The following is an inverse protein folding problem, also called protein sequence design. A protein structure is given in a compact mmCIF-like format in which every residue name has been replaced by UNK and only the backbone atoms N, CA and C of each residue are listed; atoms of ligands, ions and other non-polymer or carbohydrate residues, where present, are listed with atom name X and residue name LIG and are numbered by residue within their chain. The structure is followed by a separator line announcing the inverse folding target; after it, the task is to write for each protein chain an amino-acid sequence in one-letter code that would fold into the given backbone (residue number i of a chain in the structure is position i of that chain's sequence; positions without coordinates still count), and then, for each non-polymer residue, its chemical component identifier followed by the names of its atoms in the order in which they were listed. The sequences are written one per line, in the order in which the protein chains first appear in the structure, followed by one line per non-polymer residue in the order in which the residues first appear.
data_IF_801777955596
#
_entry.id   IF_801777955596
#
_cell.length_a   1.000
_cell.length_b   1.000
_cell.length_c   1.000
_cell.angle_alpha   90.00
_cell.angle_beta   90.00
_cell.angle_gamma   90.00
#
_symmetry.space_group_name_H-M   'P 1'
#
loop_
_entity.id
_entity.type
_entity.pdbx_description
1 polymer ?
#
# COMPACT_ATOMS: atom_id res chain seq x y z
N UNK A 1 19.77 17.39 29.46
CA UNK A 1 18.83 15.97 29.00
C UNK A 1 18.07 15.95 28.26
N UNK A 2 16.79 16.98 28.51
CA UNK A 2 15.62 16.79 27.75
C UNK A 2 15.72 17.76 26.44
N UNK A 3 16.29 18.69 26.37
CA UNK A 3 16.95 19.19 24.83
C UNK A 3 17.64 18.49 24.16
N UNK A 4 18.90 17.56 24.77
CA UNK A 4 19.61 16.78 24.28
C UNK A 4 18.82 15.59 23.32
N UNK A 5 17.74 15.11 24.14
CA UNK A 5 16.90 14.17 23.55
C UNK A 5 16.29 14.99 22.76
N UNK A 6 15.60 15.92 22.74
CA UNK A 6 14.50 16.45 21.57
C UNK A 6 15.23 16.89 20.78
N UNK A 7 16.14 17.11 20.25
CA UNK A 7 17.18 17.71 19.80
C UNK A 7 17.66 16.21 18.57
N UNK A 8 17.85 14.99 19.38
CA UNK A 8 18.33 14.09 18.87
C UNK A 8 17.01 13.52 18.25
N UNK A 9 16.24 13.64 19.04
CA UNK A 9 14.68 12.75 18.53
C UNK A 9 14.42 13.88 17.19
N UNK A 10 14.55 15.50 16.86
CA UNK A 10 14.24 15.99 15.82
C UNK A 10 14.44 15.50 14.85
N UNK A 11 16.22 15.36 14.98
CA UNK A 11 17.43 15.16 14.17
C UNK A 11 16.92 13.50 13.42
N UNK A 12 16.90 12.86 14.52
CA UNK A 12 16.52 11.39 13.89
C UNK A 12 14.69 11.47 12.70
N UNK A 13 13.92 12.06 13.47
CA UNK A 13 12.66 12.44 12.85
C UNK A 13 12.61 12.90 11.36
N UNK A 14 13.50 13.54 11.03
CA UNK A 14 14.31 14.39 9.65
C UNK A 14 14.98 13.47 8.90
N UNK A 15 15.77 12.95 9.34
CA UNK A 15 16.56 11.80 8.88
C UNK A 15 15.94 11.02 8.57
N UNK A 16 15.15 10.30 9.01
CA UNK A 16 14.26 8.81 8.62
C UNK A 16 13.13 9.21 7.40
N UNK A 17 12.56 10.70 8.08
CA UNK A 17 11.64 11.07 6.91
C UNK A 17 12.18 11.26 5.45
N UNK A 18 13.39 11.85 5.38
CA UNK A 18 13.93 11.94 4.20
C UNK A 18 14.26 10.62 3.66
N UNK A 19 15.04 10.18 4.51
CA UNK A 19 15.46 8.78 4.15
C UNK A 19 14.33 7.62 3.08
N UNK A 20 13.18 7.78 3.69
CA UNK A 20 12.18 7.03 3.59
C UNK A 20 11.30 7.80 2.37
N UNK A 21 11.34 8.77 2.30
CA UNK A 21 11.08 9.44 1.12
C UNK A 21 11.82 9.29 -0.25
N UNK A 22 13.06 8.79 -0.35
CA UNK A 22 14.39 8.96 -1.11
C UNK A 22 14.02 6.94 -1.52
N UNK A 23 13.36 6.57 -0.76
CA UNK A 23 13.46 4.93 -0.95
C UNK A 23 12.15 4.78 -1.80
N UNK A 24 10.64 5.52 -1.30
CA UNK A 24 9.96 5.51 -1.83
C UNK A 24 9.97 6.26 -3.22
N UNK A 25 10.53 7.35 -3.81
CA UNK A 25 10.82 7.78 -4.79
C UNK A 25 11.65 6.72 -5.72
N UNK A 26 12.67 6.05 -4.93
CA UNK A 26 13.55 5.08 -6.32
C UNK A 26 12.83 3.68 -6.17
N UNK A 27 12.02 3.54 -5.26
CA UNK A 27 11.09 2.06 -5.48
C UNK A 27 9.93 2.49 -6.80
N UNK A 28 9.38 3.37 -6.82
CA UNK A 28 8.30 3.64 -7.99
C UNK A 28 9.20 4.06 -8.90
N UNK A 29 10.46 4.17 -9.23
CA UNK A 29 11.25 4.34 -10.47
C UNK A 29 11.63 3.10 -11.09
N UNK A 30 11.93 2.32 -9.88
CA UNK A 30 12.52 1.17 -10.32
C UNK A 30 10.81 0.05 -10.77
N UNK A 31 9.97 0.13 -10.06
CA UNK A 31 8.94 -0.09 -10.64
C UNK A 31 8.26 0.19 -12.17
N UNK A 32 8.97 1.49 -12.73
CA UNK A 32 8.21 1.88 -14.22
C UNK A 32 9.79 1.85 -15.10
N UNK A 33 10.66 1.22 -14.63
CA UNK A 33 11.65 0.80 -15.25
C UNK A 33 11.35 -0.30 -16.12
N UNK A 34 12.11 -0.64 -17.49
CA UNK A 34 12.22 -1.63 -18.34
C UNK A 34 13.85 -1.90 -18.30
N UNK A 35 14.71 -2.59 -18.00
CA UNK A 35 16.04 -2.50 -18.40
C UNK A 35 16.57 -3.31 -19.55
N UNK A 36 17.52 -2.47 -20.45
CA UNK A 36 17.79 -3.05 -21.20
C UNK A 36 19.31 -3.45 -20.74
N UNK A 37 20.06 -2.95 -19.68
CA UNK A 37 21.29 -3.69 -18.64
C UNK A 37 20.72 -3.42 -17.52
N UNK A 38 21.61 -4.12 -16.77
CA UNK A 38 21.40 -4.18 -15.08
C UNK A 38 21.43 -3.42 -14.32
N UNK A 39 22.29 -2.27 -15.11
CA UNK A 39 22.81 -0.45 -14.24
C UNK A 39 21.49 0.56 -14.91
N UNK A 40 20.44 0.49 -16.08
CA UNK A 40 19.77 1.31 -16.66
C UNK A 40 18.71 1.90 -15.33
N UNK A 41 18.60 1.02 -14.19
CA UNK A 41 17.74 1.53 -13.50
C UNK A 41 18.20 2.00 -12.29
N UNK A 42 19.54 2.10 -11.73
CA UNK A 42 20.24 2.45 -10.98
C UNK A 42 20.28 3.63 -10.85
N UNK A 43 20.19 4.74 -10.07
CA UNK A 43 20.00 6.25 -9.61
C UNK A 43 21.16 5.83 -8.55
N UNK A 44 21.85 7.53 -8.45
CA UNK A 44 22.71 8.60 -7.52
C UNK A 44 21.43 8.22 -6.22
N UNK A 45 20.70 7.65 -6.07
CA UNK A 45 19.57 7.94 -5.14
C UNK A 45 20.18 6.27 -3.97
N UNK A 46 20.30 5.36 -4.85
CA UNK A 46 20.83 4.13 -4.10
C UNK A 46 21.73 4.40 -3.22
N UNK A 47 23.46 4.92 -3.67
CA UNK A 47 24.13 5.34 -2.30
C UNK A 47 23.97 6.44 -1.66
N UNK A 48 22.88 7.16 -1.77
CA UNK A 48 22.79 8.16 -0.36
C UNK A 48 21.78 7.01 0.28
N UNK A 49 20.95 5.94 -0.02
CA UNK A 49 20.39 5.04 1.21
C UNK A 49 20.56 4.21 1.87
N UNK A 50 22.25 3.93 1.34
CA UNK A 50 23.07 3.21 2.18
C UNK A 50 24.28 4.14 2.89
N UNK A 51 24.36 5.48 2.47
CA UNK A 51 25.35 6.45 3.21
C UNK A 51 24.24 7.41 4.36
N UNK A 52 23.27 7.15 3.79
CA UNK A 52 22.61 8.57 4.35
C UNK A 52 21.77 8.07 6.26
N UNK A 53 22.09 6.53 6.82
CA UNK A 53 21.88 6.66 7.51
C UNK A 53 23.21 6.80 8.72
N UNK A 54 24.51 6.28 8.12
CA UNK A 54 25.57 6.79 8.81
C UNK A 54 25.79 8.43 9.13
N UNK A 55 25.36 9.26 8.04
CA UNK A 55 25.30 10.73 7.81
C UNK A 55 24.46 10.99 9.04
N UNK A 56 22.83 10.63 9.53
CA UNK A 56 22.58 11.38 10.13
C UNK A 56 22.88 10.81 11.88
N UNK A 57 23.26 9.53 11.69
CA UNK A 57 24.01 9.06 13.31
C UNK A 57 24.65 9.73 13.61
N UNK A 58 25.95 10.14 12.50
CA UNK A 58 27.17 11.25 12.94
C UNK A 58 26.15 12.64 13.31
N UNK A 59 25.50 13.20 12.34
CA UNK A 59 24.59 14.56 12.78
C UNK A 59 24.45 13.98 14.31
N UNK A 60 23.60 13.02 14.55
CA UNK A 60 23.43 13.07 16.28
C UNK A 60 24.15 13.44 16.97
N UNK A 61 25.07 12.26 16.61
CA UNK A 61 26.79 12.05 17.35
C UNK A 61 27.53 13.57 17.28
N UNK A 62 26.98 14.19 17.33
CA UNK A 62 28.25 15.13 16.78
C UNK A 62 27.42 16.73 17.52
N UNK A 63 25.81 16.40 17.27
CA UNK A 63 24.73 17.18 18.17
C UNK A 63 25.36 16.60 19.79
N UNK A 64 25.56 15.59 20.44
CA UNK A 64 24.99 14.96 21.31
C UNK A 64 26.28 15.51 21.90
N UNK A 65 27.69 15.22 21.45
CA UNK A 65 29.22 16.26 21.56
C UNK A 65 29.11 16.90 21.86
N UNK A 66 28.48 18.35 21.09
CA UNK A 66 28.99 19.44 21.41
C UNK A 66 27.64 19.96 22.39
N UNK A 67 26.58 18.94 22.71
CA UNK A 67 25.87 19.01 24.26
C UNK A 67 26.46 18.62 24.90
N UNK A 68 27.50 18.40 25.69
CA UNK A 68 28.33 17.94 26.79
C UNK A 68 27.90 16.39 26.93
N UNK A 69 27.78 15.27 26.53
CA UNK A 69 26.84 14.14 26.78
C UNK A 69 28.10 13.07 26.91
N UNK A 70 28.32 13.10 27.42
CA UNK A 70 29.40 11.97 28.22
C UNK A 70 29.62 10.63 27.41
N UNK A 71 28.49 10.06 27.00
CA UNK A 71 28.10 8.96 25.81
C UNK A 71 27.57 9.48 24.94
N UNK A 72 27.70 9.81 24.15
CA UNK A 72 27.45 10.51 23.13
C UNK A 72 27.33 9.69 21.70
N UNK A 73 28.62 8.90 21.89
CA UNK A 73 28.35 7.46 20.90
C UNK A 73 27.85 6.45 20.84
N UNK A 74 27.74 5.70 21.96
CA UNK A 74 27.03 4.73 22.39
C UNK A 74 25.25 5.02 22.48
N UNK A 75 24.95 6.67 22.66
CA UNK A 75 23.71 6.79 22.69
C UNK A 75 23.42 7.14 21.42
N UNK A 76 24.30 7.41 20.33
CA UNK A 76 23.78 7.71 18.95
C UNK A 76 23.55 6.49 18.17
N UNK A 77 24.62 5.55 18.75
CA UNK A 77 24.32 4.00 17.66
C UNK A 77 23.19 3.29 17.95
N UNK A 78 23.05 3.55 19.66
CA UNK A 78 21.88 2.60 20.08
C UNK A 78 20.47 3.46 19.23
N UNK A 79 20.86 5.13 19.39
CA UNK A 79 19.22 4.89 18.49
C UNK A 79 18.74 4.85 17.14
N UNK A 80 20.54 4.57 16.48
CA UNK A 80 19.99 4.20 15.08
C UNK A 80 20.02 2.72 15.05
N UNK A 81 20.45 1.63 16.31
CA UNK A 81 19.60 0.56 16.14
C UNK A 81 18.32 0.34 16.21
N UNK A 82 17.80 1.10 16.92
CA UNK A 82 16.52 0.23 17.80
C UNK A 82 15.57 1.74 16.56
N UNK A 83 15.95 2.41 15.55
CA UNK A 83 15.52 2.86 14.26
C UNK A 83 15.36 1.95 13.33
N UNK A 84 16.43 1.47 12.90
CA UNK A 84 16.81 0.12 12.10
C UNK A 84 15.53 -1.16 12.44
N UNK A 85 15.58 -1.49 13.21
CA UNK A 85 15.07 -2.22 13.68
C UNK A 85 13.44 -2.68 13.58
N UNK A 86 12.92 -0.91 13.91
CA UNK A 86 11.60 -0.54 13.98
C UNK A 86 11.72 -0.56 12.30
N UNK A 87 12.55 0.05 11.15
CA UNK A 87 12.78 -0.33 9.88
C UNK A 87 12.08 -1.67 9.47
N UNK A 88 13.38 -2.53 9.71
CA UNK A 88 13.45 -4.04 9.30
C UNK A 88 12.20 -4.84 9.82
N UNK A 89 11.72 -4.37 10.56
CA UNK A 89 10.28 -5.37 11.41
C UNK A 89 9.30 -4.77 10.49
N UNK A 90 9.08 -3.03 10.12
CA UNK A 90 8.26 -2.72 9.13
C UNK A 90 8.36 -3.87 7.77
N UNK A 91 9.56 -3.39 7.24
CA UNK A 91 9.49 -4.31 6.16
C UNK A 91 9.24 -6.05 6.09
N UNK A 92 9.87 -6.56 7.06
CA UNK A 92 9.45 -8.14 7.44
C UNK A 92 7.93 -8.29 7.04
N UNK A 93 7.18 -7.80 7.68
CA UNK A 93 5.66 -7.74 7.77
C UNK A 93 4.48 -7.07 6.22
N UNK A 94 5.54 -6.24 5.30
CA UNK A 94 5.25 -6.10 4.70
C UNK A 94 4.98 -7.04 3.24
N UNK A 95 4.18 -7.16 2.14
CA UNK A 95 4.03 -8.32 1.49
C UNK A 95 4.90 -7.77 -0.37
N UNK A 96 5.33 -6.48 -0.49
CA UNK A 96 5.83 -6.77 -1.34
C UNK A 96 6.88 -4.76 -1.20
N UNK A 97 7.99 -5.19 -0.06
CA UNK A 97 8.74 -4.39 0.28
C UNK A 97 8.65 -2.73 0.06
N UNK A 98 7.29 -2.39 0.31
CA UNK A 98 6.90 -0.96 0.14
C UNK A 98 7.43 -0.14 1.60
N UNK A 99 8.26 1.07 1.23
CA UNK A 99 8.63 1.60 2.04
C UNK A 99 7.89 2.54 3.02
N UNK A 100 7.91 2.93 4.19
CA UNK A 100 7.18 3.70 5.45
C UNK A 100 6.56 5.05 4.64
N UNK A 101 5.47 4.88 4.91
CA UNK A 101 4.83 6.67 4.58
C UNK A 101 6.25 7.59 5.39
N UNK A 102 6.51 8.58 4.98
CA UNK A 102 7.10 9.72 5.68
C UNK A 102 6.69 10.00 6.82
N UNK A 103 6.03 10.10 7.28
CA UNK A 103 5.69 10.51 8.67
C UNK A 103 5.53 9.46 9.50
N UNK A 104 5.61 8.36 8.62
CA UNK A 104 5.61 6.90 10.05
C UNK A 104 7.32 6.77 10.40
N UNK A 105 8.03 6.91 9.39
CA UNK A 105 9.48 6.89 9.45
C UNK A 105 9.93 7.83 10.20
N UNK A 106 9.17 9.45 10.16
CA UNK A 106 9.51 10.19 11.03
C UNK A 106 9.51 9.99 12.67
N UNK A 107 8.22 9.38 12.93
CA UNK A 107 8.04 8.91 14.18
C UNK A 107 8.56 7.56 14.80
N UNK A 108 9.28 6.67 13.79
CA UNK A 108 10.29 5.67 14.12
C UNK A 108 11.53 6.51 14.42
N UNK A 109 12.08 7.18 13.54
CA UNK A 109 13.33 8.05 13.50
C UNK A 109 13.28 8.82 15.33
N UNK A 110 12.19 9.65 15.15
CA UNK A 110 12.19 10.28 16.65
C UNK A 110 11.99 9.64 17.63
N UNK A 111 11.58 8.22 18.61
CA UNK A 111 11.28 7.54 18.64
C UNK A 111 12.43 6.72 19.55
N UNK A 112 13.42 6.14 18.63
CA UNK A 112 14.80 5.67 18.48
C UNK A 112 15.70 5.98 18.68
N UNK A 113 15.59 7.49 18.11
CA UNK A 113 17.21 8.02 18.75
C UNK A 113 16.32 9.21 20.22
N UNK A 114 15.68 9.39 20.51
CA UNK A 114 15.12 10.25 21.84
C UNK A 114 15.29 8.90 22.98
N UNK A 115 14.86 8.03 22.68
CA UNK A 115 15.07 6.51 23.38
C UNK A 115 16.49 6.14 23.41
N UNK A 116 17.20 5.92 22.68
CA UNK A 116 18.67 5.98 22.61
C UNK A 116 19.46 6.68 23.57
N UNK A 117 19.20 7.95 23.29
CA UNK A 117 20.03 9.06 24.39
C UNK A 117 19.33 9.35 25.88
N UNK A 118 17.68 8.79 25.62
CA UNK A 118 17.68 8.33 27.29
C UNK A 118 18.00 7.15 28.22
N UNK A 119 18.85 6.33 27.25
CA UNK A 119 19.02 5.25 27.93
C UNK A 119 20.57 5.19 28.13
N UNK A 120 21.25 5.45 27.06
CA UNK A 120 22.86 5.61 26.70
C UNK A 120 23.34 7.29 27.88
N UNK A 121 22.32 7.89 28.35
CA UNK A 121 22.70 9.21 29.34
C UNK A 121 22.60 8.77 30.88
N UNK A 122 21.87 7.40 30.81
CA UNK A 122 21.12 7.62 32.28
C UNK A 122 22.82 6.64 32.88
N UNK A 123 22.89 6.74 33.60
CA UNK A 123 23.91 5.32 34.58
C UNK A 123 22.62 4.43 35.25
N UNK A 124 22.37 3.85 34.73
CA UNK A 124 21.18 3.03 35.37
C UNK A 124 22.70 1.58 34.63
N UNK A 125 21.94 0.35 36.02
CA UNK A 125 22.38 -0.88 36.28
C UNK A 125 22.43 -1.46 34.52
N UNK A 126 23.47 -2.33 34.70
CA UNK A 126 23.52 -2.65 32.76
C UNK A 126 22.24 -3.47 32.62
N UNK A 127 21.79 -4.31 34.01
CA UNK A 127 20.67 -5.46 33.67
C UNK A 127 19.43 -4.57 33.05
N UNK A 128 19.42 -3.11 34.26
CA UNK A 128 18.45 -2.16 33.32
C UNK A 128 18.13 -1.70 32.37
N UNK A 129 19.51 -1.52 31.51
CA UNK A 129 19.47 -1.19 30.41
C UNK A 129 19.43 -2.41 29.15
N UNK A 130 19.88 -3.12 30.01
CA UNK A 130 19.22 -4.82 28.58
C UNK A 130 17.80 -4.88 28.78
N UNK A 131 16.98 -4.62 29.68
CA UNK A 131 15.76 -5.65 30.02
C UNK A 131 14.75 -3.66 29.11
N UNK A 132 15.31 -2.47 29.63
CA UNK A 132 14.73 -1.43 28.54
C UNK A 132 15.10 -1.48 27.29
N UNK A 133 16.31 -1.67 26.48
CA UNK A 133 16.77 -2.05 25.46
C UNK A 133 15.76 -2.82 24.73
N UNK A 134 15.83 -4.25 25.41
CA UNK A 134 14.68 -5.01 25.27
C UNK A 134 13.53 -4.73 24.86
N UNK A 135 13.05 -4.04 26.05
CA UNK A 135 11.43 -3.32 26.14
C UNK A 135 11.56 -2.40 24.87
N UNK A 136 12.27 -1.70 24.05
CA UNK A 136 12.26 -1.04 23.51
C UNK A 136 12.26 -1.29 21.95
N UNK A 137 13.24 -2.96 21.74
CA UNK A 137 12.91 -3.88 20.98
C UNK A 137 11.90 -3.93 20.70
N UNK A 138 10.85 -4.92 21.44
CA UNK A 138 9.94 -5.12 21.67
C UNK A 138 8.56 -4.41 21.42
N UNK A 139 8.75 -2.63 22.34
CA UNK A 139 7.67 -2.03 21.78
C UNK A 139 7.23 -1.95 20.53
N UNK A 140 7.69 -2.19 19.45
CA UNK A 140 7.56 -1.84 18.00
C UNK A 140 5.94 -3.39 18.12
N UNK A 141 6.43 -4.19 18.20
CA UNK A 141 5.27 -5.72 18.25
C UNK A 141 3.88 -5.14 19.33
N UNK A 142 3.87 -4.33 19.81
CA UNK A 142 2.64 -4.70 20.68
C UNK A 142 1.69 -3.03 19.77
N UNK A 143 2.44 -2.42 18.99
CA UNK A 143 1.86 -1.40 18.69
C UNK A 143 1.48 -1.39 16.96
N UNK A 144 2.42 -2.77 16.52
CA UNK A 144 2.41 -2.78 15.37
C UNK A 144 0.94 -3.13 14.86
N UNK A 145 0.01 -3.93 14.78
CA UNK A 145 -1.49 -4.42 14.20
C UNK A 145 -2.71 -3.26 14.02
N UNK A 146 -2.04 -1.89 14.71
CA UNK A 146 -3.43 -0.76 15.20
C UNK A 146 -2.14 0.54 14.31
N UNK A 147 -1.10 0.53 13.91
CA UNK A 147 -0.26 1.06 13.04
C UNK A 147 -0.07 0.61 11.81
N UNK A 148 -0.17 -0.82 11.54
CA UNK A 148 -0.62 -1.22 9.78
C UNK A 148 -1.88 -1.25 9.28
N UNK A 149 -3.18 -1.36 10.43
CA UNK A 149 -4.12 -0.97 9.90
C UNK A 149 -4.29 0.08 9.36
N UNK A 150 -3.69 1.18 10.42
CA UNK A 150 -4.27 2.80 9.96
C UNK A 150 -3.18 2.73 9.04
N UNK A 151 -1.85 2.46 8.72
CA UNK A 151 -1.04 3.12 7.85
C UNK A 151 -1.18 2.58 6.37
N UNK A 152 -1.76 1.22 6.22
CA UNK A 152 -2.67 0.82 5.06
C UNK A 152 -4.15 1.21 4.81
N UNK A 153 -4.86 2.03 5.72
CA UNK A 153 -6.34 2.56 5.17
C UNK A 153 -5.69 3.77 4.38
N UNK A 154 -4.73 4.49 4.93
CA UNK A 154 -3.87 5.43 4.95
C UNK A 154 -4.04 5.41 3.48
N UNK A 155 -2.97 5.01 3.04
CA UNK A 155 -2.06 4.49 1.85
C UNK A 155 -3.48 4.22 0.73
N UNK A 156 -4.46 3.04 0.91
CA UNK A 156 -5.23 3.03 0.05
C UNK A 156 -6.65 4.04 0.29
N UNK A 157 -6.91 4.88 1.03
CA UNK A 157 -7.51 5.94 0.83
C UNK A 157 -6.58 7.35 -0.25
N UNK A 158 -5.67 7.49 0.03
CA UNK A 158 -4.46 7.77 -1.57
C UNK A 158 -4.60 7.44 -2.72
N UNK A 159 -4.21 5.90 -2.84
CA UNK A 159 -4.63 5.41 -3.93
C UNK A 159 -6.03 5.24 -4.75
N UNK A 160 -7.41 5.10 -3.90
CA UNK A 160 -8.47 5.55 -4.41
C UNK A 160 -8.45 6.79 -5.26
N UNK A 161 -8.29 7.87 -4.15
CA UNK A 161 -8.67 9.36 -4.40
C UNK A 161 -8.00 9.56 -5.49
N UNK A 162 -6.64 9.23 -6.55
CA UNK A 162 -5.50 9.43 -6.84
C UNK A 162 -6.28 8.91 -8.67
N UNK A 163 -7.25 7.60 -8.28
CA UNK A 163 -7.61 6.68 -9.46
C UNK A 163 -8.25 7.68 -10.90
N UNK A 164 -9.51 8.25 -10.24
CA UNK A 164 -10.43 9.31 -11.04
C UNK A 164 -11.27 8.29 -11.78
N UNK A 165 -11.49 7.10 -11.08
CA UNK A 165 -12.62 6.75 -11.68
C UNK A 165 -14.25 6.56 -10.17
N UNK A 166 -15.26 6.19 -10.41
CA UNK A 166 -15.90 5.62 -9.55
C UNK A 166 -15.80 4.61 -8.65
N UNK A 167 -15.95 4.77 -7.38
CA UNK A 167 -15.54 3.15 -6.69
C UNK A 167 -16.84 2.62 -6.56
N UNK A 168 -16.49 2.03 -6.99
CA UNK A 168 -17.85 1.36 -7.03
C UNK A 168 -18.51 0.11 -5.57
N UNK A 169 -19.17 -0.37 -4.92
CA UNK A 169 -19.02 -1.66 -4.79
C UNK A 169 -20.94 -1.90 -4.78
N UNK A 170 -21.06 -3.41 -4.11
CA UNK A 170 -22.37 -3.69 -3.96
C UNK A 170 -23.11 -4.03 -3.00
N UNK A 171 -24.43 -4.14 -2.40
CA UNK A 171 -24.49 -4.79 -1.33
C UNK A 171 -25.82 -5.75 -1.62
N UNK A 172 -25.15 -6.64 -1.31
CA UNK A 172 -25.96 -8.33 -2.01
C UNK A 172 -25.58 -8.80 -0.70
N UNK A 173 -26.78 -9.81 -0.24
CA UNK A 173 -27.23 -10.74 1.60
C UNK A 173 -25.77 -11.37 1.34
N UNK A 174 -25.03 -10.97 2.68
CA UNK A 174 -24.21 -11.76 3.00
C UNK A 174 -22.64 -11.89 2.29
N UNK A 175 -22.72 -11.34 1.07
CA UNK A 175 -21.54 -10.65 0.45
C UNK A 175 -20.89 -9.10 0.98
N UNK A 176 -19.22 -9.12 1.38
CA UNK A 176 -18.44 -8.17 2.26
C UNK A 176 -17.38 -7.60 1.53
N UNK A 177 -16.82 -6.83 1.18
CA UNK A 177 -16.15 -6.40 0.85
C UNK A 177 -14.81 -7.04 1.68
N UNK A 178 -13.77 -7.83 1.01
CA UNK A 178 -12.56 -8.87 1.59
C UNK A 178 -10.99 -7.72 1.26
N UNK A 179 -11.40 -7.40 -0.02
CA UNK A 179 -10.39 -6.84 -0.49
C UNK A 179 -10.40 -5.26 -1.71
N UNK A 180 -9.64 -4.63 -2.05
CA UNK A 180 -10.01 -3.71 -2.79
C UNK A 180 -8.57 -3.19 -3.40
N UNK A 181 -8.01 -2.67 -4.85
CA UNK A 181 -7.02 -2.80 -5.22
C UNK A 181 -7.82 -1.99 -6.55
N UNK A 182 -6.16 -0.67 -6.61
CA UNK A 182 -6.32 0.37 -7.67
C UNK A 182 -4.53 0.03 -8.30
N UNK A 183 -5.21 0.37 -9.53
CA UNK A 183 -4.25 -0.21 -10.95
C UNK A 183 -4.16 1.50 -11.22
N UNK A 184 -3.02 2.04 -11.07
CA UNK A 184 -3.04 3.65 -12.14
C UNK A 184 -2.77 3.23 -13.19
N UNK A 185 -1.70 2.65 -13.67
CA UNK A 185 -1.30 2.46 -15.16
C UNK A 185 -2.57 2.09 -15.75
N UNK A 186 -3.46 1.63 -15.52
CA UNK A 186 -4.73 0.81 -16.36
C UNK A 186 -5.64 1.50 -16.19
N UNK A 187 -5.70 2.78 -15.44
CA UNK A 187 -6.98 3.48 -14.48
C UNK A 187 -8.19 2.29 -14.05
N UNK A 188 -7.27 1.04 -13.04
CA UNK A 188 -8.48 0.29 -13.01
C UNK A 188 -8.50 -0.05 -11.46
N UNK A 189 -9.98 -0.17 -11.44
CA UNK A 189 -10.67 -0.40 -9.77
C UNK A 189 -10.89 -2.50 -9.40
N UNK A 190 -10.02 -2.91 -8.80
CA UNK A 190 -10.58 -4.32 -8.40
C UNK A 190 -11.46 -4.21 -7.03
N UNK A 191 -12.58 -4.80 -6.88
CA UNK A 191 -12.76 -5.19 -5.51
C UNK A 191 -13.49 -6.50 -5.61
N UNK A 192 -13.08 -7.08 -4.75
CA UNK A 192 -13.60 -8.50 -3.99
C UNK A 192 -14.48 -8.71 -2.91
N UNK A 193 -15.14 -9.15 -3.50
CA UNK A 193 -16.41 -9.52 -2.46
C UNK A 193 -17.07 -11.16 -2.06
N UNK A 194 -17.33 -11.50 -0.86
CA UNK A 194 -16.61 -12.44 -0.42
C UNK A 194 -18.10 -13.19 1.13
N UNK A 195 -18.54 -13.95 0.67
CA UNK A 195 -19.41 -14.95 1.54
C UNK A 195 -19.27 -16.30 1.50
N UNK A 196 -18.64 -16.46 2.60
CA UNK A 196 -18.33 -18.23 3.41
C UNK A 196 -16.94 -18.77 1.92
N UNK A 197 -16.95 -19.32 1.61
CA UNK A 197 -16.19 -19.72 0.20
C UNK A 197 -16.22 -19.18 -1.08
N UNK A 198 -17.79 -18.72 -1.56
CA UNK A 198 -18.00 -17.85 -2.49
C UNK A 198 -17.28 -16.68 -2.11
N UNK A 199 -16.99 -16.12 -3.91
CA UNK A 199 -17.03 -14.94 -4.33
C UNK A 199 -16.71 -14.40 -5.36
N UNK A 200 -16.95 -13.49 -5.60
CA UNK A 200 -16.78 -12.65 -6.81
C UNK A 200 -15.71 -11.20 -6.64
N UNK A 201 -15.36 -11.18 -8.21
CA UNK A 201 -15.06 -9.76 -8.43
C UNK A 201 -15.30 -8.58 -9.27
N UNK A 202 -15.62 -7.32 -8.88
CA UNK A 202 -16.14 -6.09 -9.46
C UNK A 202 -14.78 -5.36 -10.24
N UNK A 203 -14.97 -5.39 -11.36
CA UNK A 203 -13.57 -4.29 -12.12
C UNK A 203 -14.37 -3.34 -12.80
N UNK A 204 -13.62 -1.88 -12.53
CA UNK A 204 -13.63 -0.90 -12.98
C UNK A 204 -13.26 -0.02 -13.87
N UNK A 205 -13.36 0.13 -15.18
CA UNK A 205 -12.49 0.72 -15.89
C UNK A 205 -12.81 1.60 -16.85
N UNK A 206 -12.35 2.60 -17.34
CA UNK A 206 -12.65 3.36 -18.50
C UNK A 206 -13.65 2.62 -19.35
N UNK A 207 -14.82 3.71 -20.33
CA UNK A 207 -15.72 2.72 -21.29
C UNK A 207 -14.14 2.75 -22.58
N UNK A 208 -13.69 1.31 -22.90
CA UNK A 208 -13.03 0.97 -24.41
C UNK A 208 -13.22 1.48 -24.81
N UNK A 209 -12.50 2.89 -26.02
CA UNK A 209 -12.65 2.93 -27.46
C UNK A 209 -13.49 1.70 -28.32
N UNK A 210 -14.70 2.25 -29.04
CA UNK A 210 -15.32 1.45 -29.64
C UNK A 210 -15.97 0.64 -28.82
N UNK A 211 -16.34 0.50 -27.63
CA UNK A 211 -17.64 0.10 -26.86
C UNK A 211 -18.89 0.16 -28.02
N UNK A 212 -19.58 -0.67 -28.60
CA UNK A 212 -20.91 -0.75 -28.79
C UNK A 212 -21.10 -2.36 -29.06
N UNK A 213 -22.40 -2.70 -27.69
CA UNK A 213 -22.61 -3.76 -27.39
C UNK A 213 -23.65 -4.00 -28.80
N UNK A 214 -24.58 -5.22 -29.32
CA UNK A 214 -23.70 -6.79 -29.14
C UNK A 214 -22.56 -7.00 -29.53
N UNK A 215 -22.14 -6.52 -30.23
CA UNK A 215 -20.80 -6.84 -30.98
C UNK A 215 -19.49 -6.80 -30.28
N UNK A 216 -19.37 -5.40 -29.77
CA UNK A 216 -18.40 -4.81 -29.17
C UNK A 216 -18.29 -4.74 -27.76
N UNK A 217 -18.31 -5.51 -27.11
CA UNK A 217 -18.45 -5.88 -25.35
C UNK A 217 -17.53 -5.58 -24.61
N UNK A 218 -15.98 -4.82 -24.55
CA UNK A 218 -14.43 -4.71 -24.42
C UNK A 218 -14.30 -6.01 -24.33
N UNK A 219 -13.15 -5.55 -23.40
CA UNK A 219 -11.77 -6.89 -23.20
C UNK A 219 -12.45 -7.62 -22.52
N UNK A 220 -11.96 -8.83 -22.48
CA UNK A 220 -12.35 -9.98 -21.36
C UNK A 220 -11.61 -10.16 -19.68
N UNK A 221 -12.16 -10.30 -18.95
CA UNK A 221 -11.37 -10.00 -17.84
C UNK A 221 -9.92 -10.87 -17.51
N UNK A 222 -10.00 -11.73 -18.49
CA UNK A 222 -8.15 -12.18 -18.46
C UNK A 222 -7.46 -11.00 -19.60
N UNK A 223 -7.69 -10.55 -19.97
CA UNK A 223 -7.19 -9.62 -20.80
C UNK A 223 -6.93 -8.74 -20.12
N UNK A 224 -7.78 -8.06 -19.10
CA UNK A 224 -7.69 -6.67 -18.07
C UNK A 224 -6.46 -7.20 -17.03
N UNK A 225 -6.56 -8.59 -16.73
CA UNK A 225 -5.20 -8.87 -15.93
C UNK A 225 -3.73 -9.33 -16.33
N UNK A 226 -3.73 -9.56 -17.60
CA UNK A 226 -2.39 -9.82 -18.35
C UNK A 226 -2.27 -8.35 -18.96
N UNK A 227 -0.92 -7.62 -18.54
CA UNK A 227 -0.28 -6.75 -19.26
C UNK A 227 -0.20 -6.34 -20.64
N UNK A 228 -1.00 -7.74 -20.88
CA UNK A 228 -0.55 -8.23 -22.46
C UNK A 228 -2.05 -7.51 -23.59
N UNK A 229 -1.54 -6.54 -24.52
CA UNK A 229 -2.81 -6.13 -25.58
C UNK A 229 -3.19 -7.53 -26.05
N UNK A 230 -4.03 -8.01 -25.48
CA UNK A 230 -4.33 -9.27 -26.11
C UNK A 230 -5.45 -9.24 -27.15
N UNK A 231 -5.31 -10.71 -27.79
CA UNK A 231 -6.04 -11.00 -29.50
C UNK A 231 -7.19 -10.01 -30.50
N UNK A 232 -6.87 -9.45 -31.57
CA UNK A 232 -8.12 -8.93 -32.06
C UNK A 232 -9.38 -8.54 -31.50
N UNK A 233 -9.53 -7.40 -31.54
CA UNK A 233 -10.98 -7.28 -30.73
C UNK A 233 -12.06 -7.83 -31.45
N UNK A 234 -12.07 -8.46 -32.45
CA UNK A 234 -13.02 -8.95 -32.97
C UNK A 234 -13.03 -10.81 -32.84
N UNK A 235 -12.33 -11.23 -31.96
CA UNK A 235 -12.27 -12.56 -30.81
C UNK A 235 -12.97 -12.44 -29.66
N UNK A 236 -13.47 -10.75 -28.80
CA UNK A 236 -14.21 -11.12 -28.02
C UNK A 236 -15.62 -11.69 -28.09
N UNK A 237 -16.07 -12.90 -26.95
CA UNK A 237 -17.27 -13.35 -27.31
C UNK A 237 -18.47 -12.13 -27.12
N UNK A 238 -19.93 -12.23 -28.35
CA UNK A 238 -20.40 -11.30 -28.36
C UNK A 238 -21.15 -11.13 -26.79
N UNK A 239 -21.68 -10.39 -26.29
CA UNK A 239 -22.80 -9.97 -25.26
C UNK A 239 -24.12 -9.95 -25.61
N UNK A 240 -25.01 -10.28 -24.60
CA UNK A 240 -26.22 -10.41 -24.77
C UNK A 240 -27.00 -9.29 -23.70
N UNK A 241 -28.18 -8.65 -23.83
CA UNK A 241 -28.87 -7.49 -23.49
C UNK A 241 -29.49 -7.85 -22.29
N UNK A 242 -29.16 -7.69 -20.82
CA UNK A 242 -30.34 -7.95 -20.35
C UNK A 242 -30.94 -6.42 -19.30
N UNK A 243 -30.38 -5.45 -19.73
CA UNK A 243 -31.38 -4.15 -19.28
C UNK A 243 -30.90 -2.97 -20.16
N UNK A 244 -30.77 -1.71 -19.89
CA UNK A 244 -30.57 -0.48 -20.27
C UNK A 244 -29.34 -0.47 -19.52
N UNK A 245 -28.12 -0.45 -20.57
CA UNK A 245 -26.83 -0.11 -20.00
C UNK A 245 -26.30 -1.59 -19.53
N UNK A 246 -26.76 -2.52 -19.41
CA UNK A 246 -26.47 -4.02 -18.75
C UNK A 246 -26.70 -4.90 -19.84
N UNK A 247 -25.17 -5.75 -19.88
CA UNK A 247 -25.58 -7.03 -20.75
C UNK A 247 -24.39 -7.86 -19.60
N UNK A 248 -24.55 -9.61 -20.45
CA UNK A 248 -24.27 -10.48 -20.14
C UNK A 248 -23.37 -11.47 -21.38
N UNK A 249 -21.71 -11.34 -20.93
CA UNK A 249 -20.82 -12.07 -21.66
C UNK A 249 -20.75 -13.61 -21.08
N UNK A 250 -20.49 -14.79 -21.70
CA UNK A 250 -19.95 -15.67 -21.07
C UNK A 250 -18.44 -16.06 -21.50
N UNK A 251 -17.89 -15.99 -20.03
CA UNK A 251 -16.19 -16.54 -20.29
C UNK A 251 -15.91 -17.11 -19.21
N UNK A 252 -14.78 -17.94 -20.05
CA UNK A 252 -14.46 -19.61 -19.37
C UNK A 252 -15.47 -20.30 -18.70
N UNK A 253 -16.56 -20.12 -19.55
CA UNK A 253 -17.83 -21.44 -19.19
C UNK A 253 -18.98 -20.07 -17.92
N UNK A 254 -18.69 -19.21 -17.80
CA UNK A 254 -18.98 -18.24 -16.63
C UNK A 254 -19.68 -17.28 -16.90
N UNK A 255 -20.77 -16.57 -16.30
CA UNK A 255 -21.91 -15.99 -17.02
C UNK A 255 -21.11 -14.05 -16.37
N UNK A 256 -20.17 -13.38 -16.69
CA UNK A 256 -19.77 -12.34 -16.38
C UNK A 256 -20.89 -11.20 -17.17
N UNK A 257 -21.36 -10.34 -16.01
CA UNK A 257 -22.36 -9.08 -16.20
C UNK A 257 -21.66 -7.90 -16.31
N UNK A 258 -21.55 -7.23 -17.45
CA UNK A 258 -20.88 -5.83 -17.91
C UNK A 258 -22.20 -4.62 -18.09
N UNK A 259 -22.07 -4.09 -16.78
CA UNK A 259 -22.63 -2.55 -16.81
C UNK A 259 -21.98 -1.77 -17.24
N UNK A 260 -22.61 -0.55 -18.26
CA UNK A 260 -22.46 0.91 -18.21
C UNK A 260 -22.74 1.97 -17.28
N UNK A 261 -21.68 2.38 -16.56
CA UNK A 261 -22.00 3.33 -16.12
C UNK A 261 -21.87 4.86 -16.41
N UNK A 262 -22.21 5.72 -17.26
CA UNK A 262 -21.42 7.18 -17.95
C UNK A 262 -20.30 6.11 -18.78
N UNK A 263 -19.01 7.09 -17.98
CA UNK A 263 -17.36 6.34 -18.85
C UNK A 263 -17.01 5.67 -18.27
N UNK A 264 -17.82 4.91 -17.42
CA UNK A 264 -16.87 3.80 -16.82
C UNK A 264 -17.88 2.41 -17.36
N UNK A 265 -16.97 1.44 -17.51
CA UNK A 265 -17.60 -0.21 -17.68
C UNK A 265 -17.31 -0.66 -16.68
N UNK A 266 -18.60 -1.98 -16.16
CA UNK A 266 -17.81 -2.27 -14.84
C UNK A 266 -18.27 -3.60 -14.91
N UNK A 267 -17.32 -4.52 -14.29
CA UNK A 267 -17.84 -5.76 -14.86
C UNK A 267 -17.64 -6.75 -13.24
N UNK A 268 -18.95 -7.58 -13.14
CA UNK A 268 -19.06 -8.41 -12.27
C UNK A 268 -18.80 -9.84 -12.57
N UNK A 269 -17.51 -10.49 -12.12
CA UNK A 269 -16.99 -11.37 -12.89
C UNK A 269 -17.13 -12.63 -11.19
N UNK A 270 -17.53 -13.88 -11.85
CA UNK A 270 -17.50 -14.82 -10.52
C UNK A 270 -16.13 -15.48 -10.05
N UNK A 271 -16.12 -15.76 -9.06
CA UNK A 271 -15.37 -16.82 -8.88
C UNK A 271 -15.89 -18.17 -8.54
N UNK A 272 -15.63 -18.88 -8.09
CA UNK A 272 -15.91 -20.43 -8.01
C UNK A 272 -17.44 -20.75 -7.50
N UNK A 273 -18.15 -21.58 -8.34
CA UNK A 273 -19.45 -21.20 -8.02
C UNK A 273 -20.31 -20.48 -7.15
N UNK A 274 -20.51 -19.07 -7.94
CA UNK A 274 -21.53 -17.80 -7.61
C UNK A 274 -22.35 -18.32 -8.47
N UNK A 275 -23.55 -18.29 -7.31
CA UNK A 275 -25.35 -18.30 -7.81
C UNK A 275 -24.93 -17.03 -8.99
N UNK A 276 -25.58 -17.37 -10.30
CA UNK A 276 -26.10 -16.29 -11.23
C UNK A 276 -26.92 -14.96 -10.85
N UNK A 277 -27.93 -15.18 -10.02
CA UNK A 277 -28.59 -14.49 -9.21
C UNK A 277 -28.02 -13.43 -8.31
N UNK A 278 -26.97 -14.48 -7.64
CA UNK A 278 -26.22 -13.22 -6.90
C UNK A 278 -25.75 -12.56 -7.92
N UNK A 279 -25.30 -12.58 -9.27
CA UNK A 279 -24.38 -11.83 -10.01
C UNK A 279 -25.02 -11.41 -10.38
N UNK A 280 -26.45 -11.49 -11.02
CA UNK A 280 -26.84 -10.19 -11.27
C UNK A 280 -28.01 -9.43 -10.63
N UNK A 281 -27.74 -9.35 -9.05
CA UNK A 281 -28.30 -8.67 -8.23
C UNK A 281 -27.24 -7.66 -8.22
N UNK A 282 -25.90 -8.42 -7.93
CA UNK A 282 -24.90 -7.22 -7.52
C UNK A 282 -24.50 -6.73 -8.61
N UNK A 283 -24.52 -7.09 -9.68
CA UNK A 283 -25.03 -5.69 -11.16
C UNK A 283 -25.75 -4.60 -10.92
N UNK A 284 -26.90 -4.84 -10.40
CA UNK A 284 -27.62 -4.31 -10.72
C UNK A 284 -27.83 -3.24 -9.35
N UNK A 285 -27.21 -3.51 -8.19
CA UNK A 285 -26.99 -2.82 -7.03
C UNK A 285 -25.61 -2.06 -6.80
N UNK A 286 -25.10 -1.64 -7.70
CA UNK A 286 -23.88 -1.29 -7.85
C UNK A 286 -24.26 0.41 -7.27
N UNK A 287 -23.09 0.70 -6.18
CA UNK A 287 -23.41 1.91 -5.13
C UNK A 287 -21.91 2.42 -5.50
N UNK A 288 -21.83 3.82 -4.93
CA UNK A 288 -20.71 4.10 -5.24
C UNK A 288 -20.47 5.02 -3.92
N UNK A 289 -19.11 4.87 -3.40
CA UNK A 289 -18.57 5.06 -2.00
C UNK A 289 -17.42 5.90 -2.40
N UNK A 290 -17.10 6.98 -1.21
CA UNK A 290 -15.95 7.52 -0.78
C UNK A 290 -14.93 6.55 -0.84
N UNK A 291 -13.62 7.10 -0.85
CA UNK A 291 -11.94 6.58 -0.95
C UNK A 291 -11.66 6.32 0.51
N UNK A 292 -12.07 7.13 1.83
CA UNK A 292 -12.44 6.57 2.58
C UNK A 292 -12.88 5.39 3.06
N UNK A 293 -14.68 5.38 2.88
CA UNK A 293 -15.07 4.28 2.99
C UNK A 293 -14.46 2.89 2.68
N UNK A 294 -14.35 3.11 1.01
CA UNK A 294 -13.57 1.78 0.43
C UNK A 294 -12.58 1.39 1.00
N UNK A 295 -11.51 2.17 1.46
CA UNK A 295 -10.42 2.09 2.82
C UNK A 295 -10.90 1.03 3.94
N UNK A 296 -11.69 1.74 4.55
CA UNK A 296 -12.39 0.86 5.29
C UNK A 296 -12.64 -0.56 5.22
N UNK A 297 -13.77 -0.18 4.20
CA UNK A 297 -14.44 -1.83 3.58
C UNK A 297 -12.99 -2.76 3.50
N UNK A 298 -11.99 -2.13 2.94
CA UNK A 298 -10.86 -3.48 2.20
C UNK A 298 -9.93 -3.44 3.33
N UNK A 299 -9.96 -3.03 4.54
CA UNK A 299 -9.13 -3.22 5.74
C UNK A 299 -9.90 -4.19 6.99
N UNK A 300 -11.39 -3.61 7.33
CA UNK A 300 -11.80 -4.38 8.46
C UNK A 300 -12.53 -6.07 8.19
#
# INVERSE_FOLDING_TARGET
MIRAASLAGALGALGAAVLASLWRTEALLFAGCEPETIGDCLTWRLPVLLVGPLVVTALVWLALWVSGVDRAVPSALLGAIVTADALLFYEAFQPRWTPPSAGLAAVFGAVGFAGGVLLGVRRLPVAVQVVAAVALLLAPYGFFPVLHGTARRANLEEEFSQLGLPLLVTRVDGYQVVAAHANRGDRRLSVSMHRGELWFTIVVVPVPTGFAPPTHCGPTTDELDRDQPTTDPASAPPCRPVGPDHWVRVERDDPVHLVRRNEVLVYVDPGIDVPAADLGAAAANLTEVTPGRLAELAVG
#
